data_IF_222151348118
#
_entry.id   IF_222151348118
#
_cell.length_a   1.000
_cell.length_b   1.000
_cell.length_c   1.000
_cell.angle_alpha   90.00
_cell.angle_beta   90.00
_cell.angle_gamma   90.00
#
_symmetry.space_group_name_H-M   'P 1'
#
loop_
_entity.id
_entity.type
_entity.pdbx_description
1 polymer ?
#
# COMPACT_ATOMS: atom_id res chain seq x y z
N UNK A 1 -11.85 6.61 -21.69
CA UNK A 1 -10.63 6.52 -21.55
C UNK A 1 -9.75 7.36 -20.78
N UNK A 2 -10.55 8.27 -20.28
CA UNK A 2 -10.47 9.93 -19.13
C UNK A 2 -10.28 9.46 -18.07
N UNK A 3 -10.86 8.32 -17.16
CA UNK A 3 -10.62 7.93 -16.07
C UNK A 3 -9.59 7.11 -16.13
N UNK A 4 -9.10 6.74 -17.17
CA UNK A 4 -7.29 6.35 -16.50
C UNK A 4 -6.50 7.64 -16.18
N UNK A 5 -6.31 8.93 -16.72
CA UNK A 5 -5.53 9.94 -16.92
C UNK A 5 -5.83 10.45 -15.05
N UNK A 6 -7.36 10.08 -14.50
CA UNK A 6 -7.53 10.81 -13.34
C UNK A 6 -6.07 10.13 -12.59
N UNK A 7 -6.07 11.37 -11.89
CA UNK A 7 -5.17 11.24 -10.45
C UNK A 7 -5.39 10.67 -9.58
N UNK A 8 -6.36 10.47 -8.97
CA UNK A 8 -7.05 10.33 -8.16
C UNK A 8 -7.48 8.60 -8.40
N UNK A 9 -7.65 8.31 -9.31
CA UNK A 9 -7.88 6.89 -10.30
C UNK A 9 -6.36 6.56 -10.27
N UNK A 10 -4.93 7.01 -11.06
CA UNK A 10 -3.40 6.67 -10.45
C UNK A 10 -3.58 6.29 -9.64
N UNK A 11 -3.50 6.73 -8.37
CA UNK A 11 -3.32 7.16 -6.91
C UNK A 11 -3.77 5.89 -6.57
N UNK A 12 -4.83 4.97 -6.84
CA UNK A 12 -5.43 4.21 -6.35
C UNK A 12 -4.77 2.77 -6.68
N UNK A 13 -4.76 2.80 -7.93
CA UNK A 13 -4.02 1.55 -8.66
C UNK A 13 -2.54 1.74 -8.14
N UNK A 14 -1.73 2.64 -8.04
CA UNK A 14 -0.75 2.96 -7.20
C UNK A 14 -0.51 2.24 -6.33
N UNK A 15 -1.47 2.50 -5.42
CA UNK A 15 -1.20 1.97 -3.85
C UNK A 15 -1.36 0.66 -4.11
N UNK A 16 -2.48 0.04 -4.74
CA UNK A 16 -2.85 -1.22 -4.71
C UNK A 16 -1.22 -1.88 -5.36
N UNK A 17 -0.94 -1.74 -6.50
CA UNK A 17 0.57 -2.30 -7.03
C UNK A 17 1.71 -2.04 -5.57
N UNK A 18 1.40 -0.97 -5.31
CA UNK A 18 2.72 -1.24 -4.33
C UNK A 18 2.28 -1.87 -2.95
N UNK A 19 1.24 -1.79 -2.75
CA UNK A 19 1.02 -3.24 -1.31
C UNK A 19 1.38 -4.19 -2.07
N UNK A 20 0.89 -4.68 -3.41
CA UNK A 20 1.49 -6.39 -3.16
C UNK A 20 2.83 -6.19 -3.31
N UNK A 21 4.01 -5.16 -3.62
CA UNK A 21 4.98 -5.44 -4.19
C UNK A 21 5.62 -5.50 -2.16
N UNK A 22 5.14 -4.78 -1.35
CA UNK A 22 5.46 -4.46 0.17
C UNK A 22 4.63 -6.08 0.92
N UNK A 23 3.56 -6.74 -0.14
CA UNK A 23 3.41 -8.03 0.94
C UNK A 23 4.42 -8.94 0.46
N UNK A 24 5.04 -9.23 -1.24
CA UNK A 24 5.74 -9.89 -1.66
C UNK A 24 6.98 -10.17 -0.99
N UNK A 25 7.55 -8.84 -0.37
CA UNK A 25 8.72 -8.53 0.88
C UNK A 25 8.34 -9.15 1.84
N UNK A 26 7.02 -9.24 2.14
CA UNK A 26 6.71 -9.56 3.76
C UNK A 26 6.50 -11.33 3.73
N UNK A 27 5.58 -11.71 2.81
CA UNK A 27 6.36 -13.07 2.52
C UNK A 27 7.60 -13.67 2.18
N UNK A 28 8.30 -12.88 2.21
CA UNK A 28 9.56 -13.53 1.79
C UNK A 28 10.51 -13.22 2.89
N UNK A 29 10.10 -13.32 4.04
CA UNK A 29 11.11 -12.99 5.23
C UNK A 29 11.52 -11.20 5.24
N UNK A 30 11.66 -10.44 4.27
CA UNK A 30 12.27 -9.46 4.56
C UNK A 30 11.11 -8.18 4.72
N UNK A 31 11.13 -8.50 6.24
CA UNK A 31 9.89 -7.74 7.16
C UNK A 31 10.31 -6.02 7.10
N UNK A 32 11.55 -5.48 7.33
CA UNK A 32 11.61 -4.13 7.45
C UNK A 32 11.52 -3.29 5.93
N UNK A 33 11.87 -4.18 4.93
CA UNK A 33 11.05 -3.79 3.22
C UNK A 33 9.71 -3.42 2.68
N UNK A 34 8.87 -4.74 3.47
CA UNK A 34 7.90 -4.88 3.63
C UNK A 34 6.72 -3.19 4.89
N UNK A 35 7.76 -3.00 5.79
CA UNK A 35 7.17 -1.77 6.19
C UNK A 35 7.55 -0.89 5.83
N UNK A 36 8.62 -0.49 5.53
CA UNK A 36 9.23 0.74 4.94
C UNK A 36 7.90 1.46 3.65
N UNK A 37 7.74 0.06 2.85
CA UNK A 37 6.62 0.17 1.68
C UNK A 37 5.11 0.43 2.17
N UNK A 38 4.75 -0.40 3.59
CA UNK A 38 3.24 0.05 4.07
C UNK A 38 3.45 1.72 4.49
N UNK A 39 4.56 1.90 4.98
CA UNK A 39 4.60 3.21 5.80
C UNK A 39 4.67 4.68 4.94
N UNK A 40 4.91 4.03 4.17
CA UNK A 40 4.58 4.79 2.58
C UNK A 40 3.50 4.98 1.74
N UNK A 41 2.71 3.85 1.33
CA UNK A 41 1.31 3.63 1.54
C UNK A 41 0.78 4.59 2.18
N UNK A 42 0.28 4.13 3.64
CA UNK A 42 0.03 5.44 4.74
C UNK A 42 0.28 6.51 4.67
N UNK A 43 1.38 6.98 4.12
CA UNK A 43 1.27 8.39 3.87
C UNK A 43 0.33 9.22 2.82
N UNK A 44 0.48 8.37 1.66
CA UNK A 44 -0.81 9.24 1.26
C UNK A 44 -2.43 9.78 1.47
N UNK A 45 -2.80 10.66 0.49
CA UNK A 45 -4.39 10.92 0.77
C UNK A 45 -5.38 9.74 0.53
N UNK A 46 -5.22 8.57 0.19
CA UNK A 46 -6.04 7.77 -1.27
C UNK A 46 -6.21 6.44 0.01
N UNK A 47 -7.00 7.20 1.22
CA UNK A 47 -6.89 6.36 2.57
C UNK A 47 -8.33 5.17 1.94
N UNK A 48 -9.03 5.38 1.26
CA UNK A 48 -10.35 4.51 0.45
C UNK A 48 -9.84 3.97 -0.69
N UNK A 49 -8.83 3.22 -1.10
CA UNK A 49 -7.63 2.45 -2.19
C UNK A 49 -7.43 1.48 -1.40
N UNK A 50 -8.24 0.33 -2.04
CA UNK A 50 -7.66 -1.31 -1.81
C UNK A 50 -5.88 -0.87 -1.16
N UNK A 51 -5.39 -0.73 -1.91
CA UNK A 51 -3.61 -0.85 -1.46
C UNK A 51 -3.74 -0.04 0.36
N UNK A 52 -3.87 0.86 0.37
CA UNK A 52 -4.47 1.93 1.92
C UNK A 52 -4.93 0.90 2.78
N UNK A 53 -5.52 0.57 2.48
CA UNK A 53 -6.84 -0.18 3.33
C UNK A 53 -5.87 -1.80 3.78
N UNK A 54 -5.72 -2.52 2.52
CA UNK A 54 -4.88 -3.70 3.03
C UNK A 54 -3.31 -3.34 3.50
N UNK A 55 -2.53 -2.03 3.28
CA UNK A 55 -1.41 -1.55 3.80
C UNK A 55 -1.66 -1.30 5.72
N UNK A 56 -2.96 -0.91 5.59
CA UNK A 56 -3.33 -0.23 6.80
C UNK A 56 -3.46 -1.43 8.29
N UNK A 57 -4.21 -2.19 8.20
CA UNK A 57 -4.84 -3.70 8.47
C UNK A 57 -3.46 -4.55 8.81
N UNK A 58 -2.82 -4.78 7.61
CA UNK A 58 -1.51 -5.12 7.67
C UNK A 58 -0.08 -4.58 8.81
N UNK A 59 -0.74 -3.91 8.68
CA UNK A 59 0.97 -3.05 9.57
C UNK A 59 -0.03 -3.13 11.01
N UNK A 60 -0.95 -2.58 11.03
CA UNK A 60 -1.76 -3.01 12.21
C UNK A 60 -1.26 -3.92 13.13
N UNK A 61 -1.47 -5.35 12.04
CA UNK A 61 -1.29 -6.80 12.97
C UNK A 61 0.03 -6.96 13.06
N UNK A 62 1.08 -6.03 12.22
CA UNK A 62 2.34 -6.98 11.70
C UNK A 62 3.44 -6.00 12.66
N UNK A 63 2.96 -4.67 12.67
CA UNK A 63 4.27 -3.61 12.84
C UNK A 63 3.85 -2.76 13.68
N UNK A 64 2.80 -3.04 14.42
CA UNK A 64 2.42 -1.63 15.45
C UNK A 64 2.86 -2.56 16.81
N UNK A 65 3.88 -1.94 17.90
CA UNK A 65 4.17 -2.17 18.92
C UNK A 65 2.81 -1.55 19.70
#
# INVERSE_FOLDING_TARGET
>A
LDFLTDPEFSSIMNDAVAYGIGNWYFYNGSRDKAKEIFEKILSTKSWASFGFIAAEADFARDFKQ
#
